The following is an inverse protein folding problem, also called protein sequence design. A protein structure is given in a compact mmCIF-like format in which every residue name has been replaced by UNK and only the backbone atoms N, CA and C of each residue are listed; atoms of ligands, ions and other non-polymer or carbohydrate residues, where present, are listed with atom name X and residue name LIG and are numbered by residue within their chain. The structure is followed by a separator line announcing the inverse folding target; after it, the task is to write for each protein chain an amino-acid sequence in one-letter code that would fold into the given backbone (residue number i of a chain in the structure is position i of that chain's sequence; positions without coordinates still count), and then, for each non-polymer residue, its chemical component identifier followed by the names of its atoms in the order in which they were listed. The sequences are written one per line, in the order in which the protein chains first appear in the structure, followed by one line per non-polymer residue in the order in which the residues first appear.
data_IF_607953919820
#
_entry.id   IF_607953919820
#
_cell.length_a   1.000
_cell.length_b   1.000
_cell.length_c   1.000
_cell.angle_alpha   90.00
_cell.angle_beta   90.00
_cell.angle_gamma   90.00
#
_symmetry.space_group_name_H-M   'P 1'
#
loop_
_entity.id
_entity.type
_entity.pdbx_description
1 polymer ?
#
# COMPACT_ATOMS: atom_id res chain seq x y z
N UNK A 1 84.04 -15.09 -96.67
CA UNK A 1 83.02 -14.66 -96.77
C UNK A 1 82.35 -15.69 -96.34
N UNK A 2 80.88 -15.36 -95.80
CA UNK A 2 79.65 -16.00 -95.36
C UNK A 2 80.01 -16.15 -93.43
N UNK A 3 79.09 -15.35 -93.38
CA UNK A 3 78.67 -15.83 -91.55
C UNK A 3 77.14 -16.62 -91.15
N UNK A 4 76.84 -16.75 -90.40
CA UNK A 4 75.86 -17.33 -89.59
C UNK A 4 75.65 -18.83 -89.20
N UNK A 5 74.94 -19.02 -88.05
CA UNK A 5 74.21 -18.48 -86.58
C UNK A 5 74.21 -19.09 -85.69
N UNK A 6 74.24 -17.65 -84.39
CA UNK A 6 73.71 -17.98 -83.52
C UNK A 6 72.89 -19.20 -82.74
N UNK A 7 73.26 -19.66 -81.68
CA UNK A 7 71.60 -20.02 -80.93
C UNK A 7 72.32 -21.45 -80.04
N UNK A 8 72.41 -21.11 -78.79
CA UNK A 8 72.13 -22.21 -77.50
C UNK A 8 72.53 -21.65 -76.29
N UNK A 9 72.60 -19.90 -75.91
CA UNK A 9 72.86 -19.81 -75.03
C UNK A 9 71.34 -19.76 -73.96
N UNK A 10 71.02 -20.99 -73.01
CA UNK A 10 70.44 -20.52 -72.28
C UNK A 10 70.93 -21.67 -70.93
N UNK A 11 71.44 -21.28 -69.90
CA UNK A 11 71.34 -20.40 -69.14
C UNK A 11 70.52 -21.23 -67.42
N UNK A 12 71.73 -21.14 -66.44
CA UNK A 12 71.92 -22.01 -65.18
C UNK A 12 70.39 -22.36 -65.00
N UNK A 13 69.41 -22.74 -64.07
CA UNK A 13 68.94 -23.24 -63.62
C UNK A 13 68.83 -22.44 -62.07
N UNK A 14 67.95 -21.19 -61.62
CA UNK A 14 67.83 -21.54 -60.26
C UNK A 14 67.15 -22.42 -59.57
N UNK A 15 66.95 -22.67 -58.27
CA UNK A 15 65.93 -23.24 -57.44
C UNK A 15 64.61 -22.18 -56.86
N UNK A 16 63.73 -22.61 -57.18
CA UNK A 16 62.56 -21.63 -56.31
C UNK A 16 61.81 -22.20 -56.46
N UNK A 17 61.05 -23.03 -55.28
CA UNK A 17 59.61 -22.69 -54.44
C UNK A 17 58.23 -23.50 -55.18
N UNK A 18 57.76 -23.71 -54.49
CA UNK A 18 56.10 -24.74 -55.30
C UNK A 18 55.22 -23.49 -55.45
N UNK A 19 53.98 -23.71 -56.02
CA UNK A 19 53.17 -22.68 -56.46
C UNK A 19 52.29 -22.79 -55.14
N UNK A 20 51.90 -21.95 -54.62
CA UNK A 20 51.05 -21.37 -53.36
C UNK A 20 49.83 -21.00 -54.16
N UNK A 21 48.80 -21.51 -53.72
CA UNK A 21 47.93 -21.39 -54.72
C UNK A 21 47.16 -20.32 -53.69
N UNK A 22 46.97 -18.62 -54.01
CA UNK A 22 46.31 -17.64 -53.37
C UNK A 22 45.54 -17.79 -52.17
N UNK A 23 45.37 -17.58 -50.89
CA UNK A 23 44.69 -18.15 -49.55
C UNK A 23 43.15 -18.31 -49.83
N UNK A 24 42.39 -19.05 -49.58
CA UNK A 24 41.26 -19.40 -49.31
C UNK A 24 40.61 -18.47 -48.54
N UNK A 25 41.38 -17.50 -47.58
CA UNK A 25 40.56 -16.37 -47.01
C UNK A 25 40.24 -15.34 -47.17
N UNK A 26 40.68 -15.02 -48.74
CA UNK A 26 39.90 -13.72 -49.27
C UNK A 26 39.02 -14.17 -49.49
N UNK A 27 38.28 -15.10 -50.28
CA UNK A 27 37.19 -15.69 -50.90
C UNK A 27 36.09 -15.95 -49.44
N UNK A 28 36.91 -16.41 -48.44
CA UNK A 28 35.85 -16.74 -47.13
C UNK A 28 35.42 -15.37 -46.39
N UNK A 29 36.64 -14.46 -46.83
CA UNK A 29 36.18 -12.66 -45.73
C UNK A 29 35.57 -11.94 -47.07
N UNK A 30 35.21 -12.50 -48.13
CA UNK A 30 34.10 -11.67 -49.37
C UNK A 30 33.05 -12.54 -49.04
N UNK A 31 32.95 -13.76 -49.35
CA UNK A 31 31.67 -14.26 -48.60
C UNK A 31 30.73 -14.07 -47.55
N UNK A 32 31.80 -13.77 -46.19
CA UNK A 32 31.49 -13.08 -44.90
C UNK A 32 30.58 -11.84 -45.41
N UNK A 33 31.46 -10.98 -46.54
CA UNK A 33 30.49 -10.12 -46.30
C UNK A 33 29.18 -9.77 -46.84
N UNK A 34 29.24 -10.20 -48.29
CA UNK A 34 28.07 -11.01 -48.90
C UNK A 34 27.10 -11.75 -48.35
N UNK A 35 26.99 -12.58 -47.69
CA UNK A 35 26.23 -13.02 -46.25
C UNK A 35 25.63 -11.96 -45.75
N UNK A 36 26.51 -11.09 -44.90
CA UNK A 36 25.99 -9.97 -43.79
C UNK A 36 25.52 -9.32 -44.92
N UNK A 37 25.43 -8.52 -45.63
CA UNK A 37 25.07 -7.99 -46.82
C UNK A 37 23.34 -8.16 -47.05
N UNK A 38 23.89 -9.39 -47.50
CA UNK A 38 22.28 -10.61 -47.13
C UNK A 38 21.48 -10.50 -46.43
N UNK A 39 22.16 -10.69 -45.24
CA UNK A 39 20.94 -10.74 -43.92
C UNK A 39 20.83 -9.17 -43.70
N UNK A 40 21.64 -8.04 -44.18
CA UNK A 40 20.82 -6.67 -43.74
C UNK A 40 19.53 -7.03 -44.86
N UNK A 41 19.98 -6.83 -45.65
CA UNK A 41 18.42 -6.67 -46.67
C UNK A 41 17.32 -7.78 -46.73
N UNK A 42 17.75 -9.07 -45.84
CA UNK A 42 16.18 -9.71 -45.50
C UNK A 42 16.29 -9.27 -43.92
N UNK A 43 17.22 -8.61 -42.96
CA UNK A 43 16.66 -8.38 -41.53
C UNK A 43 15.75 -6.80 -42.00
N UNK A 44 16.34 -6.42 -42.87
CA UNK A 44 15.37 -4.86 -42.86
C UNK A 44 13.61 -4.84 -43.02
N UNK A 45 13.29 -6.22 -43.73
CA UNK A 45 12.21 -6.99 -44.33
C UNK A 45 11.72 -7.74 -43.23
N UNK A 46 12.16 -8.30 -42.62
CA UNK A 46 11.65 -8.81 -41.27
C UNK A 46 11.15 -8.34 -40.23
N UNK A 47 12.25 -6.65 -39.71
CA UNK A 47 11.91 -5.87 -39.17
C UNK A 47 10.49 -5.05 -40.02
N UNK A 48 10.35 -4.67 -40.86
CA UNK A 48 9.48 -4.46 -41.36
C UNK A 48 7.74 -5.32 -40.99
N UNK A 49 7.92 -6.40 -41.38
CA UNK A 49 7.20 -7.49 -40.97
C UNK A 49 6.79 -7.40 -39.32
N UNK A 50 7.88 -7.53 -38.92
CA UNK A 50 7.31 -7.64 -36.90
C UNK A 50 7.20 -5.85 -36.98
N UNK A 51 7.26 -5.33 -37.27
CA UNK A 51 7.12 -3.87 -36.50
C UNK A 51 4.95 -3.86 -37.05
N UNK A 52 4.86 -4.29 -38.68
CA UNK A 52 3.87 -4.11 -38.73
C UNK A 52 2.56 -5.07 -38.30
N UNK A 53 3.20 -6.33 -37.95
CA UNK A 53 2.70 -7.52 -36.93
C UNK A 53 2.28 -6.54 -35.53
N UNK A 54 3.54 -6.26 -34.73
CA UNK A 54 3.64 -5.50 -33.53
C UNK A 54 2.24 -4.37 -33.72
N UNK A 55 2.46 -3.74 -34.34
CA UNK A 55 1.42 -2.64 -34.50
C UNK A 55 -0.24 -3.64 -34.95
N UNK A 56 -0.69 -4.23 -36.20
CA UNK A 56 -1.53 -5.02 -35.65
C UNK A 56 -2.04 -5.72 -34.67
N UNK A 57 -0.85 -6.35 -33.76
CA UNK A 57 -1.34 -7.03 -32.32
C UNK A 57 -1.71 -5.82 -31.66
N UNK A 58 -0.94 -4.70 -31.69
CA UNK A 58 -1.46 -4.07 -30.32
C UNK A 58 -2.89 -3.60 -30.56
N UNK A 59 -3.32 -3.50 -32.13
CA UNK A 59 -4.83 -3.01 -32.33
C UNK A 59 -5.64 -3.55 -32.12
N UNK A 60 -5.42 -5.41 -32.26
CA UNK A 60 -6.14 -6.20 -32.00
C UNK A 60 -6.43 -6.37 -30.32
N UNK A 61 -5.27 -6.64 -29.61
CA UNK A 61 -5.36 -6.91 -28.29
C UNK A 61 -6.14 -5.32 -27.83
N UNK A 62 -5.76 -3.85 -28.08
CA UNK A 62 -6.38 -2.78 -27.46
C UNK A 62 -8.31 -2.93 -27.90
N UNK A 63 -8.47 -3.39 -28.84
CA UNK A 63 -9.73 -4.06 -29.51
C UNK A 63 -10.69 -5.16 -28.68
N UNK A 64 -9.93 -6.40 -28.83
CA UNK A 64 -10.06 -7.02 -27.74
C UNK A 64 -9.97 -6.91 -26.00
N UNK A 65 -9.08 -6.34 -25.50
CA UNK A 65 -9.02 -5.45 -23.93
C UNK A 65 -10.28 -5.13 -24.25
N UNK A 66 -10.54 -3.71 -24.87
CA UNK A 66 -12.05 -3.22 -24.72
C UNK A 66 -13.30 -3.88 -24.92
N UNK A 67 -12.95 -4.49 -25.82
CA UNK A 67 -14.71 -5.69 -25.61
C UNK A 67 -14.49 -6.25 -24.32
N UNK A 68 -13.31 -7.17 -24.03
CA UNK A 68 -13.23 -7.90 -22.47
C UNK A 68 -14.08 -6.73 -21.58
N UNK A 69 -13.63 -5.80 -21.58
CA UNK A 69 -13.66 -4.81 -20.27
C UNK A 69 -15.23 -4.15 -20.62
N UNK A 70 -15.43 -4.06 -21.91
CA UNK A 70 -17.33 -4.13 -22.10
C UNK A 70 -17.88 -4.52 -21.57
N UNK A 71 -17.93 -6.02 -21.75
CA UNK A 71 -18.67 -7.25 -21.50
C UNK A 71 -18.52 -7.45 -19.90
N UNK A 72 -17.27 -6.92 -19.31
CA UNK A 72 -17.21 -7.39 -18.08
C UNK A 72 -17.90 -6.13 -17.48
N UNK A 73 -17.70 -5.02 -17.68
CA UNK A 73 -18.41 -3.86 -17.35
C UNK A 73 -19.79 -3.85 -17.30
N UNK A 74 -20.27 -4.50 -18.50
CA UNK A 74 -22.15 -5.09 -18.17
C UNK A 74 -22.01 -6.09 -17.13
N UNK A 75 -21.38 -6.99 -17.23
CA UNK A 75 -21.79 -8.23 -16.36
C UNK A 75 -21.81 -7.24 -15.30
N UNK A 76 -20.68 -6.29 -14.48
CA UNK A 76 -20.48 -5.70 -13.21
C UNK A 76 -21.73 -5.02 -13.04
N UNK A 77 -22.27 -4.45 -14.26
CA UNK A 77 -23.55 -3.35 -14.38
C UNK A 77 -24.77 -3.89 -13.63
N UNK A 78 -25.14 -5.03 -14.54
CA UNK A 78 -26.44 -5.96 -14.01
C UNK A 78 -26.03 -6.81 -13.09
N UNK A 79 -24.66 -7.44 -12.40
CA UNK A 79 -24.47 -7.67 -11.25
C UNK A 79 -24.75 -6.29 -9.97
N UNK A 80 -24.22 -5.24 -10.00
CA UNK A 80 -24.16 -4.34 -9.45
C UNK A 80 -25.48 -3.93 -9.12
N UNK A 81 -26.65 -3.89 -9.95
CA UNK A 81 -28.04 -2.96 -10.28
C UNK A 81 -28.52 -4.18 -9.56
N UNK A 82 -28.73 -5.74 -9.46
CA UNK A 82 -29.09 -7.01 -8.98
C UNK A 82 -28.81 -7.04 -7.53
N UNK A 83 -27.20 -6.83 -7.55
CA UNK A 83 -27.37 -6.85 -6.05
C UNK A 83 -27.20 -5.75 -5.07
N UNK A 84 -27.09 -4.64 -5.55
CA UNK A 84 -27.28 -3.19 -5.28
C UNK A 84 -28.65 -3.56 -4.18
N UNK A 85 -29.51 -3.82 -5.58
CA UNK A 85 -30.93 -3.78 -4.73
C UNK A 85 -31.16 -4.52 -3.23
N UNK A 86 -30.49 -5.70 -3.34
CA UNK A 86 -30.25 -6.74 -2.58
C UNK A 86 -29.36 -6.24 -1.40
N UNK A 87 -28.41 -5.89 -1.45
CA UNK A 87 -27.25 -5.25 -0.77
C UNK A 87 -27.57 -3.88 0.09
N UNK A 88 -28.32 -3.02 -0.51
CA UNK A 88 -28.75 -1.86 0.28
C UNK A 88 -29.42 -2.05 1.65
N UNK A 89 -30.13 -3.14 1.38
CA UNK A 89 -31.05 -3.19 2.80
C UNK A 89 -29.89 -4.24 3.87
N UNK A 90 -28.24 -4.76 3.23
CA UNK A 90 -27.49 -5.28 3.95
C UNK A 90 -26.42 -4.12 4.21
N UNK A 91 -26.27 -3.22 3.42
CA UNK A 91 -25.46 -1.65 3.64
C UNK A 91 -25.89 -0.84 4.80
N UNK A 92 -27.24 -1.09 4.98
CA UNK A 92 -28.62 -0.51 5.99
C UNK A 92 -27.99 -0.85 7.78
N UNK A 93 -28.03 -2.31 7.25
CA UNK A 93 -27.65 -3.25 8.66
C UNK A 93 -26.27 -3.28 8.71
N UNK A 94 -25.13 -2.89 7.95
CA UNK A 94 -23.99 -2.34 7.80
C UNK A 94 -23.32 -0.98 8.82
N UNK A 95 -24.14 -0.24 8.43
CA UNK A 95 -24.34 0.94 9.17
C UNK A 95 -25.12 1.08 10.80
N UNK A 96 -25.81 0.39 11.02
CA UNK A 96 -26.40 0.08 11.82
C UNK A 96 -25.06 -0.85 13.11
N UNK A 97 -24.72 -1.65 12.32
CA UNK A 97 -23.92 -2.83 13.21
C UNK A 97 -22.26 -1.56 13.15
N UNK A 98 -22.37 -0.48 12.23
CA UNK A 98 -20.93 0.48 12.32
C UNK A 98 -21.49 1.45 13.20
N UNK A 99 -22.23 2.06 13.14
CA UNK A 99 -23.04 2.69 14.62
C UNK A 99 -22.48 2.20 16.02
N UNK A 100 -23.07 1.23 16.12
CA UNK A 100 -23.25 0.19 17.47
C UNK A 100 -21.39 0.26 17.84
N UNK A 101 -21.07 -0.21 16.61
CA UNK A 101 -19.51 -0.29 16.99
C UNK A 101 -18.72 1.22 17.44
N UNK A 102 -18.99 2.64 16.87
CA UNK A 102 -18.44 3.42 17.35
C UNK A 102 -19.08 3.68 17.96
N UNK A 103 -20.48 3.53 18.66
CA UNK A 103 -21.00 4.01 19.80
C UNK A 103 -20.22 3.74 20.98
N UNK A 104 -20.31 2.20 20.66
CA UNK A 104 -19.36 1.40 21.54
C UNK A 104 -17.83 1.48 22.03
N UNK A 105 -17.06 2.38 21.15
CA UNK A 105 -15.94 2.45 20.95
C UNK A 105 -15.85 4.05 21.14
N UNK A 106 -17.00 5.08 21.77
CA UNK A 106 -16.59 5.95 21.95
C UNK A 106 -17.14 6.11 23.87
N UNK A 107 -18.22 5.25 23.77
CA UNK A 107 -18.58 4.65 25.02
C UNK A 107 -17.34 4.36 25.89
N UNK A 108 -16.37 3.64 25.15
CA UNK A 108 -15.00 3.05 26.19
C UNK A 108 -14.30 3.88 25.96
N UNK A 109 -14.20 4.81 25.45
CA UNK A 109 -13.39 6.46 25.24
C UNK A 109 -13.81 7.12 26.14
N UNK A 110 -15.26 7.38 27.02
CA UNK A 110 -15.87 8.12 28.28
C UNK A 110 -17.04 8.89 27.27
N UNK A 111 -17.52 8.82 26.62
CA UNK A 111 -18.07 9.70 25.70
C UNK A 111 -19.84 8.82 26.31
N UNK A 112 -20.37 9.79 27.50
CA UNK A 112 -21.64 9.34 28.00
C UNK A 112 -22.45 9.36 26.34
N UNK A 113 -23.52 8.07 26.91
CA UNK A 113 -24.81 7.66 25.71
C UNK A 113 -25.66 9.12 25.82
N UNK A 114 -26.69 8.84 24.58
CA UNK A 114 -27.23 10.05 24.91
C UNK A 114 -29.05 8.93 26.33
N UNK A 115 -28.71 8.00 25.88
CA UNK A 115 -29.36 7.17 26.86
C UNK A 115 -29.04 7.12 28.38
N UNK A 116 -27.86 7.30 28.59
CA UNK A 116 -27.03 7.35 29.85
C UNK A 116 -27.60 8.83 30.69
N UNK A 117 -27.64 10.18 29.76
CA UNK A 117 -28.21 11.21 29.82
C UNK A 117 -29.56 11.60 30.19
N UNK A 118 -30.18 10.80 29.52
CA UNK A 118 -31.77 10.47 29.82
C UNK A 118 -31.98 10.07 30.95
N UNK A 119 -31.19 8.62 31.45
CA UNK A 119 -32.12 7.85 32.67
C UNK A 119 -31.14 9.26 33.45
N UNK A 120 -30.20 9.00 33.69
CA UNK A 120 -29.14 10.62 34.43
C UNK A 120 -30.47 11.98 35.38
N UNK A 121 -31.33 12.40 33.85
CA UNK A 121 -32.19 13.17 34.01
C UNK A 121 -33.45 13.23 34.33
N UNK A 122 -34.01 12.18 34.37
CA UNK A 122 -35.29 11.25 35.07
C UNK A 122 -34.98 11.00 36.17
N UNK A 123 -33.42 10.83 37.01
CA UNK A 123 -33.09 10.37 38.40
C UNK A 123 -32.89 11.56 38.71
N UNK A 124 -32.78 12.81 38.05
CA UNK A 124 -32.43 13.76 38.97
C UNK A 124 -34.14 14.34 38.81
N UNK A 125 -34.59 14.71 38.18
CA UNK A 125 -36.20 15.18 38.24
C UNK A 125 -36.77 14.48 39.20
N UNK A 126 -36.61 13.44 39.48
CA UNK A 126 -37.00 12.19 40.64
C UNK A 126 -36.49 12.62 41.91
N UNK A 127 -35.23 12.91 42.08
CA UNK A 127 -34.35 13.34 43.05
C UNK A 127 -34.93 14.98 43.78
N UNK A 128 -35.38 15.74 42.62
CA UNK A 128 -35.88 17.06 42.95
C UNK A 128 -37.41 17.04 43.49
N UNK A 129 -38.24 16.29 42.33
CA UNK A 129 -39.64 16.41 43.32
C UNK A 129 -39.54 15.25 44.83
N UNK A 130 -38.55 14.55 45.17
CA UNK A 130 -38.32 14.32 46.39
C UNK A 130 -37.82 15.49 47.24
N UNK A 131 -37.05 16.27 46.90
CA UNK A 131 -36.68 16.87 47.83
C UNK A 131 -37.90 18.20 48.01
N UNK A 132 -38.72 18.68 46.86
CA UNK A 132 -39.86 19.45 46.88
C UNK A 132 -40.60 19.28 47.72
N UNK A 133 -41.11 17.52 48.07
CA UNK A 133 -41.91 17.00 48.43
C UNK A 133 -41.47 16.29 50.23
N UNK A 134 -40.11 16.76 50.51
CA UNK A 134 -39.87 16.44 51.74
C UNK A 134 -40.31 18.16 52.25
N UNK A 135 -40.65 18.16 53.53
CA UNK A 135 -41.33 19.08 54.51
C UNK A 135 -40.03 20.04 54.91
N UNK A 136 -40.31 21.18 54.86
CA UNK A 136 -38.94 21.85 54.53
C UNK A 136 -39.12 22.44 56.46
N UNK A 137 -38.25 21.50 57.11
CA UNK A 137 -38.12 21.25 58.55
C UNK A 137 -38.28 22.59 59.51
N UNK A 138 -39.43 22.96 59.70
CA UNK A 138 -39.40 24.45 60.44
C UNK A 138 -38.66 24.20 61.82
N UNK A 139 -38.00 25.70 62.02
CA UNK A 139 -37.15 25.95 63.17
C UNK A 139 -37.69 25.45 64.59
N UNK A 140 -37.24 24.14 64.89
CA UNK A 140 -37.89 24.20 66.44
C UNK A 140 -36.81 25.33 67.41
N UNK A 141 -38.03 26.11 67.43
CA UNK A 141 -37.52 27.09 68.33
C UNK A 141 -37.00 26.53 69.85
N UNK A 142 -35.77 26.62 69.86
CA UNK A 142 -35.11 26.04 71.27
C UNK A 142 -35.73 27.36 72.83
N UNK A 143 -36.65 25.96 73.14
CA UNK A 143 -36.60 26.48 74.91
C UNK A 143 -35.68 27.07 75.68
N UNK A 144 -35.19 27.77 76.39
CA UNK A 144 -34.79 28.29 76.93
C UNK A 144 -34.75 27.33 78.13
N UNK A 145 -33.26 26.70 78.33
CA UNK A 145 -32.75 25.84 79.62
C UNK A 145 -30.97 26.87 79.39
N UNK A 146 -31.25 27.42 81.04
CA UNK A 146 -29.58 28.25 81.31
C UNK A 146 -28.96 27.42 82.16
N UNK A 147 -27.76 27.80 81.87
CA UNK A 147 -26.43 27.54 82.59
C UNK A 147 -25.89 26.43 83.27
N UNK A 148 -24.75 25.87 82.01
CA UNK A 148 -23.39 25.62 82.80
C UNK A 148 -22.41 26.38 82.26
N UNK A 149 -21.21 26.40 83.09
CA UNK A 149 -19.59 26.87 83.01
C UNK A 149 -19.05 26.25 81.69
N UNK A 150 -18.40 27.55 80.92
CA UNK A 150 -16.67 27.33 80.63
C UNK A 150 -16.06 26.06 80.26
N UNK A 151 -15.18 25.78 79.81
CA UNK A 151 -13.91 25.61 78.94
C UNK A 151 -13.58 25.81 78.02
N UNK A 152 -12.38 26.32 77.40
CA UNK A 152 -11.74 26.01 75.64
C UNK A 152 -10.07 26.22 76.98
N UNK A 153 -8.73 25.77 76.05
CA UNK A 153 -9.09 25.44 74.63
C UNK A 153 -7.56 24.01 74.52
N UNK A 154 -8.20 22.74 73.64
CA UNK A 154 -6.59 23.13 73.13
C UNK A 154 -6.22 22.84 71.46
N UNK A 155 -5.28 22.69 70.96
CA UNK A 155 -4.57 22.84 69.71
C UNK A 155 -4.62 21.44 68.71
N UNK A 156 -4.20 22.13 67.46
CA UNK A 156 -4.21 20.50 66.72
C UNK A 156 -3.04 19.76 66.60
N UNK A 157 -2.62 18.61 66.15
CA UNK A 157 -1.90 17.89 65.21
C UNK A 157 -1.90 17.35 64.20
N UNK A 158 -2.14 17.37 62.89
CA UNK A 158 -0.89 17.33 62.37
C UNK A 158 -1.19 15.44 61.51
N UNK A 159 -1.05 15.45 60.55
CA UNK A 159 -0.84 15.75 59.50
C UNK A 159 1.16 14.52 59.45
N UNK A 160 0.65 13.28 58.26
CA UNK A 160 1.85 12.76 57.52
C UNK A 160 1.23 11.09 57.38
N UNK A 161 1.29 10.58 56.64
CA UNK A 161 2.04 11.55 54.71
C UNK A 161 1.75 10.27 53.73
N UNK A 162 1.37 10.83 52.62
CA UNK A 162 2.31 10.02 51.35
C UNK A 162 3.10 9.67 50.68
N UNK A 163 3.89 8.94 51.03
CA UNK A 163 4.74 8.98 49.99
C UNK A 163 4.83 7.28 48.73
N UNK A 164 4.94 7.55 47.33
CA UNK A 164 4.86 6.55 46.63
C UNK A 164 6.09 5.52 46.18
N UNK A 165 5.86 4.96 44.93
CA UNK A 165 7.33 4.28 44.15
C UNK A 165 7.66 3.26 44.39
N UNK A 166 7.86 2.07 43.50
CA UNK A 166 8.53 1.70 42.53
C UNK A 166 8.13 1.33 40.97
N UNK A 167 8.91 1.53 40.43
CA UNK A 167 8.77 1.16 38.63
C UNK A 167 10.09 0.53 38.30
N UNK A 168 10.48 -0.49 37.69
CA UNK A 168 11.65 -0.82 37.73
C UNK A 168 11.73 -1.41 35.95
N UNK A 169 12.99 -0.81 36.08
CA UNK A 169 13.87 -0.40 34.46
C UNK A 169 13.91 -1.73 33.63
N UNK A 170 13.23 -1.71 32.04
CA UNK A 170 14.13 -0.94 31.02
C UNK A 170 15.31 -2.14 31.04
N UNK A 171 15.97 -2.21 29.72
CA UNK A 171 16.06 -2.01 28.53
C UNK A 171 15.13 -3.13 27.40
N UNK A 172 15.35 -3.31 25.44
CA UNK A 172 15.74 -2.67 25.14
C UNK A 172 15.74 -2.48 23.41
N UNK A 173 16.42 -2.22 22.54
CA UNK A 173 15.84 -2.03 20.83
C UNK A 173 17.57 -2.31 20.30
N UNK A 174 17.64 -2.99 18.98
CA UNK A 174 16.90 -2.41 18.00
C UNK A 174 16.26 -3.48 16.73
N UNK A 175 16.20 -3.03 15.72
CA UNK A 175 15.60 -3.62 14.29
C UNK A 175 17.45 -3.22 13.28
N UNK A 176 17.36 -3.35 12.31
CA UNK A 176 15.95 -4.14 11.05
C UNK A 176 16.81 -4.76 10.43
N UNK A 177 15.74 -5.45 9.03
CA UNK A 177 15.97 -5.23 7.60
C UNK A 177 15.42 -6.23 6.49
N UNK A 178 14.72 -5.57 5.21
CA UNK A 178 13.70 -6.42 4.61
C UNK A 178 15.04 -7.33 3.69
N UNK A 179 14.05 -8.40 3.31
CA UNK A 179 14.82 -9.64 2.22
C UNK A 179 13.21 -9.55 1.50
#
# INVERSE_FOLDING_TARGET
MAKSNDSTRSKTQPVSQPDMPTPPAQHVWLAGLGAMAKAQEQGSKAIEALVNDGLAFQRKSQAEAQQRLHEATERLSHMATGFGEQASGRVDKLEHLFEDRVAKALHRLGMPSLLDIQMLTDRVAQLEAKLEARPKATPVKPATSATSARAKPKAPVARKTATPQTPASRPAKPRPKTA
#
